data_IF_138158508289
#
_entry.id   IF_138158508289
#
_cell.length_a   1.000
_cell.length_b   1.000
_cell.length_c   1.000
_cell.angle_alpha   90.00
_cell.angle_beta   90.00
_cell.angle_gamma   90.00
#
_symmetry.space_group_name_H-M   'P 1'
#
loop_
_entity.id
_entity.type
_entity.pdbx_description
1 polymer ?
#
# COMPACT_ATOMS: atom_id res chain seq x y z
N UNK A 1 34.31 -10.85 -9.34
CA UNK A 1 33.40 -10.33 -7.89
C UNK A 1 32.52 -9.73 -8.10
N UNK A 2 31.14 -9.39 -7.91
CA UNK A 2 30.33 -8.50 -7.87
C UNK A 2 30.39 -7.33 -7.37
N UNK A 3 30.81 -6.42 -7.38
CA UNK A 3 30.56 -4.93 -7.14
C UNK A 3 29.54 -4.46 -6.13
N UNK A 4 29.84 -4.49 -4.84
CA UNK A 4 28.72 -3.88 -3.94
C UNK A 4 27.72 -2.61 -4.33
N UNK A 5 28.22 -2.30 -5.82
CA UNK A 5 27.49 -0.99 -6.39
C UNK A 5 26.41 -1.93 -7.03
N UNK A 6 26.29 -3.19 -7.45
CA UNK A 6 25.65 -3.96 -8.82
C UNK A 6 24.45 -3.94 -8.34
N UNK A 7 23.54 -3.38 -9.18
CA UNK A 7 22.52 -3.64 -9.06
C UNK A 7 21.89 -5.23 -8.94
N UNK A 8 21.18 -5.63 -8.40
CA UNK A 8 20.67 -6.99 -8.13
C UNK A 8 20.17 -7.20 -9.61
N UNK A 9 20.31 -8.50 -10.25
CA UNK A 9 20.02 -9.30 -11.43
C UNK A 9 18.38 -9.20 -11.76
N UNK A 10 17.78 -8.67 -10.48
CA UNK A 10 15.91 -8.65 -10.88
C UNK A 10 15.72 -7.37 -9.65
N UNK A 11 14.84 -6.26 -10.58
CA UNK A 11 14.35 -5.18 -10.13
C UNK A 11 12.63 -5.15 -10.23
N UNK A 12 12.12 -5.19 -9.51
CA UNK A 12 10.43 -4.80 -9.78
C UNK A 12 10.14 -3.65 -9.13
N UNK A 13 9.58 -2.66 -10.04
CA UNK A 13 8.78 -1.32 -9.81
C UNK A 13 7.48 -2.00 -9.05
N UNK A 14 6.79 -1.80 -8.30
CA UNK A 14 5.66 -2.22 -7.95
C UNK A 14 5.15 -0.55 -7.29
N UNK A 15 3.59 -0.60 -7.27
CA UNK A 15 2.82 0.46 -6.91
C UNK A 15 1.57 -0.25 -6.01
N UNK A 16 1.69 0.73 -4.53
CA UNK A 16 0.58 0.06 -3.71
C UNK A 16 0.02 1.58 -2.94
N UNK A 17 -0.73 1.06 -2.20
CA UNK A 17 -2.10 2.04 -1.42
C UNK A 17 -1.46 2.00 0.00
N UNK A 18 -1.79 2.77 0.64
CA UNK A 18 -2.23 3.10 2.58
C UNK A 18 -3.80 3.62 1.73
N UNK A 19 -4.28 2.41 2.18
CA UNK A 19 -5.94 2.67 2.11
C UNK A 19 -6.58 3.50 3.38
N UNK A 20 -6.99 4.50 3.52
CA UNK A 20 -7.67 5.21 4.52
C UNK A 20 -9.11 5.16 4.42
N UNK A 21 -9.72 5.33 5.35
CA UNK A 21 -11.14 6.30 5.75
C UNK A 21 -10.98 7.21 7.25
N UNK A 22 -11.81 7.83 7.61
CA UNK A 22 -12.00 8.83 8.38
C UNK A 22 -13.90 7.94 9.26
N UNK A 23 -13.51 7.41 10.51
CA UNK A 23 -14.78 7.09 10.81
C UNK A 23 -14.83 7.59 12.31
N UNK A 24 -15.69 8.30 12.34
CA UNK A 24 -16.17 9.19 13.51
C UNK A 24 -15.04 10.25 14.10
N UNK A 25 -14.53 10.62 12.89
CA UNK A 25 -13.40 11.54 13.15
C UNK A 25 -12.17 10.74 13.06
N UNK A 26 -12.31 9.82 13.36
CA UNK A 26 -10.78 8.76 13.71
C UNK A 26 -10.77 8.46 12.30
N UNK A 27 -8.94 8.61 12.24
CA UNK A 27 -8.55 8.27 11.07
C UNK A 27 -8.14 6.47 11.29
N UNK A 28 -8.37 5.86 9.95
CA UNK A 28 -8.19 4.17 9.84
C UNK A 28 -7.47 4.11 8.59
N UNK A 29 -6.78 2.97 8.74
CA UNK A 29 -5.86 2.55 8.05
C UNK A 29 -6.28 1.42 7.55
N UNK A 30 -6.45 0.27 6.47
CA UNK A 30 -6.92 -1.40 5.72
C UNK A 30 -5.57 -1.73 5.78
N UNK A 31 -4.90 -2.66 6.44
CA UNK A 31 -4.53 -3.75 6.39
C UNK A 31 -5.14 -5.43 5.48
N UNK A 32 -4.43 -5.75 4.65
CA UNK A 32 -4.25 -7.23 4.26
C UNK A 32 -3.53 -7.79 4.64
N UNK A 33 -3.88 -9.08 4.58
CA UNK A 33 -2.68 -10.39 5.07
C UNK A 33 -2.24 -11.01 3.67
N UNK A 34 -0.61 -11.12 3.44
CA UNK A 34 -0.05 -11.54 2.90
C UNK A 34 -0.71 -12.84 2.38
N UNK A 35 -0.31 -13.93 1.14
CA UNK A 35 -1.02 -14.89 0.32
C UNK A 35 -0.71 -16.02 1.51
N UNK A 36 0.07 -16.24 2.06
CA UNK A 36 0.31 -16.91 3.31
C UNK A 36 -0.39 -16.82 4.41
N UNK A 37 -1.11 -15.59 4.78
CA UNK A 37 -1.60 -14.98 6.04
C UNK A 37 -0.60 -14.66 6.76
N UNK A 38 0.80 -14.87 6.87
CA UNK A 38 1.48 -14.39 7.76
C UNK A 38 1.94 -13.41 8.19
N UNK A 39 1.63 -12.23 7.27
CA UNK A 39 2.06 -10.83 7.59
C UNK A 39 1.25 -9.44 7.15
N UNK A 40 0.69 -8.48 8.17
CA UNK A 40 -0.01 -7.79 7.86
C UNK A 40 0.61 -6.77 6.49
N UNK A 41 0.11 -6.31 5.39
CA UNK A 41 0.74 -5.57 4.33
C UNK A 41 -0.36 -4.44 3.79
N UNK A 42 -0.30 -4.10 2.82
CA UNK A 42 -0.53 -3.28 1.80
C UNK A 42 -0.50 -3.75 0.47
N UNK A 43 -1.85 -3.52 0.00
CA UNK A 43 -2.54 -3.98 -1.74
C UNK A 43 -1.61 -3.34 -2.27
N UNK A 44 -0.48 -4.61 -3.41
CA UNK A 44 0.58 -3.62 -4.34
C UNK A 44 0.78 -4.84 -4.97
N UNK A 45 1.23 -4.44 -6.29
CA UNK A 45 1.85 -5.18 -7.44
C UNK A 45 2.40 -4.47 -8.71
N UNK A 46 3.57 -5.42 -9.30
CA UNK A 46 4.16 -4.77 -10.60
C UNK A 46 2.77 -4.21 -11.33
N UNK A 47 3.96 -2.74 -11.89
CA UNK A 47 2.87 -1.96 -12.67
C UNK A 47 3.38 -2.46 -14.16
N UNK A 48 1.98 -2.21 -14.61
CA UNK A 48 1.53 -2.99 -16.01
C UNK A 48 2.42 -2.12 -16.79
N UNK A 49 2.26 -2.06 -18.32
CA UNK A 49 3.04 -1.51 -18.94
C UNK A 49 2.15 -0.22 -19.37
N UNK A 50 1.09 -0.60 -19.48
CA UNK A 50 -0.05 0.55 -20.15
C UNK A 50 -1.08 1.40 -18.95
N UNK A 51 -0.61 1.17 -17.70
CA UNK A 51 -1.19 1.82 -16.84
C UNK A 51 -0.07 2.76 -15.81
N UNK A 52 -1.28 4.03 -15.70
CA UNK A 52 -0.05 5.00 -14.88
C UNK A 52 -0.10 4.13 -13.38
N UNK A 53 1.21 4.53 -12.40
CA UNK A 53 0.80 3.91 -10.94
C UNK A 53 -0.23 4.24 -10.46
N UNK A 54 -0.82 5.18 -10.83
CA UNK A 54 -2.25 5.39 -9.76
C UNK A 54 -3.21 4.45 -10.58
N UNK A 55 -3.68 4.40 -11.45
CA UNK A 55 -4.24 3.42 -12.17
C UNK A 55 -3.71 1.74 -11.46
N UNK A 56 -2.88 1.67 -11.64
CA UNK A 56 -2.88 0.24 -11.19
C UNK A 56 -2.89 0.33 -9.47
N UNK A 57 -2.90 1.08 -9.22
CA UNK A 57 -3.11 1.24 -7.85
C UNK A 57 -4.45 1.20 -7.72
N UNK A 58 -5.02 1.84 -8.05
CA UNK A 58 -6.91 1.56 -7.83
C UNK A 58 -7.46 0.07 -8.18
N UNK A 59 -6.54 -0.60 -9.17
CA UNK A 59 -7.15 -1.82 -9.70
C UNK A 59 -6.47 -3.29 -8.80
N UNK A 60 -5.30 -3.02 -8.12
CA UNK A 60 -4.92 -3.84 -6.97
C UNK A 60 -5.71 -3.52 -5.86
N UNK A 61 -6.34 -2.56 -5.64
CA UNK A 61 -7.36 -1.87 -4.12
C UNK A 61 -8.53 -2.81 -3.90
N UNK A 62 -8.66 -2.69 -5.36
CA UNK A 62 -9.43 -3.71 -5.70
C UNK A 62 -9.56 -5.22 -5.65
N UNK A 63 -8.99 -5.76 -6.31
CA UNK A 63 -8.29 -6.86 -6.41
C UNK A 63 -8.04 -7.87 -5.26
N UNK A 64 -7.04 -6.99 -4.61
CA UNK A 64 -6.07 -7.50 -3.17
C UNK A 64 -7.57 -7.28 -1.63
N UNK A 65 -8.19 -5.60 -1.56
CA UNK A 65 -8.92 -6.18 -0.52
C UNK A 65 -9.87 -5.10 -0.38
N UNK A 66 -10.71 -5.25 -2.02
CA UNK A 66 -12.40 -5.11 -2.26
C UNK A 66 -12.77 -3.57 -1.94
N UNK A 67 -11.74 -2.80 -2.40
CA UNK A 67 -11.98 -1.16 -1.76
C UNK A 67 -11.82 -0.54 -3.52
N UNK A 68 -12.84 0.18 -3.25
CA UNK A 68 -13.09 1.32 -4.14
C UNK A 68 -12.88 3.11 -3.57
N UNK A 69 -12.56 4.06 -4.12
CA UNK A 69 -12.29 5.00 -3.67
C UNK A 69 -11.15 6.23 -4.49
N UNK A 70 -10.69 6.96 -4.26
CA UNK A 70 -9.74 7.71 -4.92
C UNK A 70 -8.78 7.62 -4.61
N UNK A 71 -7.48 7.20 -5.34
CA UNK A 71 -6.00 7.64 -4.74
C UNK A 71 -5.36 9.05 -5.17
N UNK A 72 -4.76 9.42 -4.33
CA UNK A 72 -3.98 10.97 -4.31
C UNK A 72 -3.13 10.86 -5.06
N UNK A 73 -3.17 11.22 -5.93
CA UNK A 73 -1.62 11.40 -7.06
C UNK A 73 -0.48 11.00 -6.72
N UNK A 74 -0.25 12.08 -5.46
CA UNK A 74 1.14 12.11 -4.77
C UNK A 74 1.75 11.15 -4.20
N UNK A 75 2.91 10.88 -4.08
CA UNK A 75 3.11 9.51 -3.43
C UNK A 75 3.55 9.75 -2.49
N UNK A 76 3.20 9.27 -1.49
CA UNK A 76 3.60 9.53 -0.10
C UNK A 76 5.20 9.13 0.42
N UNK A 77 5.61 7.82 -0.23
CA UNK A 77 7.21 7.39 0.10
C UNK A 77 7.47 6.39 -1.15
N UNK A 78 8.31 5.38 -0.78
CA UNK A 78 8.40 4.20 -1.53
C UNK A 78 9.21 3.45 -0.34
N UNK A 79 8.83 2.12 -0.80
CA UNK A 79 9.56 1.47 0.11
C UNK A 79 10.54 -0.47 -0.71
N UNK A 80 11.49 -0.61 0.21
CA UNK A 80 11.72 -1.77 -0.73
C UNK A 80 11.56 -3.31 0.14
N UNK A 81 11.54 -4.20 -0.45
CA UNK A 81 11.58 -5.44 -0.13
C UNK A 81 12.30 -6.51 -0.99
N UNK A 82 13.10 -7.44 -0.28
CA UNK A 82 13.21 -9.04 -1.08
C UNK A 82 12.42 -9.84 -1.68
N UNK A 83 12.03 -10.29 -2.73
CA UNK A 83 11.43 -11.10 -3.38
C UNK A 83 11.68 -11.76 -4.46
N UNK A 84 11.37 -12.97 -4.78
CA UNK A 84 12.30 -13.99 -5.77
C UNK A 84 13.40 -13.52 -6.20
N UNK A 85 14.29 -13.60 -5.21
CA UNK A 85 15.34 -13.03 -5.71
C UNK A 85 16.23 -12.17 -6.08
N UNK A 86 14.92 -10.80 -6.32
CA UNK A 86 15.69 -9.55 -6.12
C UNK A 86 14.68 -8.47 -5.75
N UNK A 87 15.00 -7.26 -5.84
CA UNK A 87 14.61 -6.16 -5.00
C UNK A 87 13.23 -5.90 -5.55
N UNK A 88 12.22 -5.72 -4.52
CA UNK A 88 11.04 -4.92 -5.28
C UNK A 88 11.06 -3.58 -4.90
N UNK A 89 10.76 -2.81 -5.21
CA UNK A 89 10.76 -0.99 -5.00
C UNK A 89 9.05 -0.82 -5.11
N UNK A 90 8.43 -0.53 -4.35
CA UNK A 90 6.80 0.01 -3.85
C UNK A 90 6.86 0.96 -3.64
N UNK A 91 6.14 1.98 -4.66
CA UNK A 91 6.01 3.41 -4.88
C UNK A 91 3.94 3.09 -4.26
N UNK A 92 4.07 4.15 -3.29
CA UNK A 92 3.00 4.21 -1.99
C UNK A 92 2.35 5.48 -2.21
N UNK A 93 1.02 5.26 -2.58
CA UNK A 93 -0.04 6.51 -2.64
C UNK A 93 -1.37 6.05 -1.65
N UNK A 94 -1.47 6.93 -0.98
CA UNK A 94 -2.29 6.99 0.13
C UNK A 94 -3.96 6.92 -1.30
N UNK A 95 -4.74 6.76 -0.38
CA UNK A 95 -6.26 5.81 -1.35
C UNK A 95 -7.13 5.88 -0.08
N UNK A 96 -7.80 7.23 -0.63
CA UNK A 96 -9.22 6.90 0.09
C UNK A 96 -10.73 6.94 -0.26
N UNK A 97 -10.72 5.47 0.95
CA UNK A 97 -11.75 4.29 0.57
C UNK A 97 -13.19 5.32 0.59
N UNK A 98 -13.83 4.90 -0.28
CA UNK A 98 -15.21 5.58 -0.39
C UNK A 98 -16.39 4.18 -0.88
N UNK A 99 -16.24 2.84 -1.14
CA UNK A 99 -16.84 1.96 -1.20
C UNK A 99 -16.10 0.26 -0.62
N UNK A 100 -16.90 -0.46 0.41
CA UNK A 100 -15.69 -1.74 0.37
C UNK A 100 -17.07 -2.84 -0.19
N UNK A 101 -16.35 -3.67 -1.08
CA UNK A 101 -16.57 -4.93 -1.05
C UNK A 101 -16.63 -6.02 -0.24
N UNK A 102 -18.28 -6.63 -0.45
CA UNK A 102 -18.09 -8.03 0.27
C UNK A 102 -17.27 -9.21 -0.29
N UNK A 103 -17.58 -9.41 -1.68
CA UNK A 103 -16.89 -10.13 -2.55
C UNK A 103 -16.12 -9.50 -4.01
N UNK A 104 -14.70 -9.91 -4.14
CA UNK A 104 -13.77 -9.31 -4.60
C UNK A 104 -12.87 -10.35 -4.96
N UNK A 105 -11.94 -10.28 -6.18
CA UNK A 105 -10.99 -11.66 -6.78
C UNK A 105 -9.94 -12.18 -5.69
N UNK A 106 -9.72 -11.74 -4.60
CA UNK A 106 -8.54 -12.31 -3.35
C UNK A 106 -9.50 -12.27 -2.29
N UNK A 107 -10.65 -12.22 -1.81
CA UNK A 107 -11.52 -12.29 -0.68
C UNK A 107 -11.32 -13.54 0.14
N UNK A 108 -11.06 -14.80 -1.04
CA UNK A 108 -11.08 -16.08 -0.38
C UNK A 108 -9.35 -16.38 0.09
N UNK A 109 -8.33 -15.66 -0.35
CA UNK A 109 -7.06 -15.53 -0.10
C UNK A 109 -6.33 -14.76 0.90
N UNK A 110 -6.97 -14.04 1.22
CA UNK A 110 -6.30 -12.44 2.06
C UNK A 110 -7.65 -12.00 3.48
N UNK A 111 -7.35 -11.61 4.48
CA UNK A 111 -7.77 -11.05 5.31
C UNK A 111 -7.72 -9.61 5.25
N UNK A 112 -8.89 -8.71 5.65
CA UNK A 112 -8.63 -7.08 5.70
C UNK A 112 -8.82 -7.04 7.14
N UNK A 113 -8.31 -5.99 7.81
CA UNK A 113 -9.11 -5.28 9.17
C UNK A 113 -8.83 -3.57 8.79
N UNK A 114 -9.55 -3.32 9.50
CA UNK A 114 -9.36 -1.62 9.54
C UNK A 114 -8.70 -1.33 11.05
N UNK A 115 -7.49 -0.29 11.08
CA UNK A 115 -6.92 -0.19 12.69
C UNK A 115 -6.65 1.31 12.40
N UNK A 116 -6.77 1.78 13.51
CA UNK A 116 -6.03 3.30 13.62
C UNK A 116 -4.46 3.09 13.56
N UNK A 117 -3.90 4.02 13.24
CA UNK A 117 -2.39 4.26 12.62
C UNK A 117 -1.83 3.41 13.41
N UNK A 118 -1.63 3.88 15.07
CA UNK A 118 -0.39 3.36 15.80
C UNK A 118 -0.89 1.51 15.98
N UNK A 119 -2.29 1.01 15.44
CA UNK A 119 -2.00 -0.41 15.53
C UNK A 119 -1.51 -0.99 14.04
N UNK A 120 -1.69 0.13 13.20
CA UNK A 120 -1.39 -0.30 11.68
C UNK A 120 -0.09 -0.36 11.55
N UNK A 121 0.85 0.73 12.43
CA UNK A 121 2.40 0.69 13.02
C UNK A 121 2.71 -0.74 13.31
N UNK A 122 2.50 -0.93 14.07
CA UNK A 122 2.51 -2.84 14.75
C UNK A 122 2.32 -3.14 14.55
N UNK A 123 1.63 -3.87 13.02
CA UNK A 123 1.22 -4.97 12.60
C UNK A 123 2.24 -5.51 11.35
N UNK A 124 2.84 -4.30 11.23
CA UNK A 124 3.51 -4.41 9.79
C UNK A 124 5.16 -4.31 10.55
N UNK A 125 6.01 -5.47 9.49
CA UNK A 125 6.68 -5.83 9.69
C UNK A 125 7.89 -5.17 8.95
N UNK A 126 7.81 -4.51 7.73
CA UNK A 126 8.71 -3.36 7.19
C UNK A 126 8.47 -1.96 8.12
N UNK A 127 10.50 -1.79 8.38
CA UNK A 127 10.06 -0.60 8.75
C UNK A 127 10.21 0.86 8.38
N UNK A 128 10.39 0.74 7.23
CA UNK A 128 9.85 2.06 5.98
C UNK A 128 8.56 2.22 6.00
N UNK A 129 7.47 1.20 5.92
CA UNK A 129 6.30 1.03 5.61
C UNK A 129 5.81 2.02 6.60
N UNK A 130 6.26 1.69 8.03
CA UNK A 130 5.52 2.02 9.35
C UNK A 130 5.70 3.72 9.50
N UNK A 131 6.98 3.95 8.92
CA UNK A 131 7.52 4.83 8.47
C UNK A 131 6.57 6.17 7.66
N UNK A 132 6.10 5.24 6.67
CA UNK A 132 4.89 5.96 5.43
C UNK A 132 3.64 6.22 5.97
N UNK A 133 3.13 5.24 6.90
CA UNK A 133 1.74 4.90 7.69
C UNK A 133 2.05 6.03 8.70
N UNK A 134 3.02 6.15 9.58
CA UNK A 134 2.93 7.25 10.93
C UNK A 134 2.84 8.80 9.82
N UNK A 135 3.32 8.66 8.37
CA UNK A 135 3.21 10.28 7.93
C UNK A 135 2.00 10.53 7.52
N UNK A 136 1.27 9.49 6.99
CA UNK A 136 -0.72 9.79 6.74
C UNK A 136 -1.12 11.03 7.17
N UNK A 137 -1.20 10.74 8.92
CA UNK A 137 -1.69 12.07 9.32
C UNK A 137 -1.34 13.69 8.44
N UNK A 138 -0.14 13.29 8.76
CA UNK A 138 0.78 14.71 8.40
C UNK A 138 0.67 15.01 6.99
N UNK A 139 0.78 13.97 6.06
CA UNK A 139 0.61 14.30 4.78
C UNK A 139 -0.85 14.89 4.41
N UNK A 140 -2.11 13.77 4.50
CA UNK A 140 -2.85 14.81 4.45
C UNK A 140 -3.60 15.87 4.75
N UNK A 141 -3.22 16.35 5.98
CA UNK A 141 -3.43 17.56 6.63
C UNK A 141 -2.53 18.85 5.98
N UNK A 142 -1.54 18.25 5.32
CA UNK A 142 -0.78 19.09 4.59
C UNK A 142 -1.53 19.22 3.10
N UNK A 143 -2.45 18.69 2.21
CA UNK A 143 -2.94 18.32 1.18
C UNK A 143 -3.99 19.35 1.45
N UNK A 144 -5.09 19.05 2.31
CA UNK A 144 -6.14 19.85 2.89
C UNK A 144 -5.52 20.98 2.95
N UNK A 145 -4.34 21.83 3.52
CA UNK A 145 -3.98 23.20 3.79
C UNK A 145 -3.87 24.37 2.44
N UNK A 146 -3.20 22.77 0.98
CA UNK A 146 -2.97 23.37 0.04
C UNK A 146 -4.22 23.94 -1.06
N UNK A 147 -5.19 23.45 -0.68
CA UNK A 147 -6.70 23.31 -1.59
C UNK A 147 -7.50 24.56 -0.86
#
# INVERSE_FOLDING_TARGET
MPSKTQKPLYYFDQSGVISFRYKKRKLEVMLITSMGGRHWIIPKAIIEPNLSAQEFAQQEAFEEAGIRGKVIPESIGEYQYSKWGGICNVKVFPFLVEEIADEYPESNFRKRTWVNIDNAVSLVDIKKLEKLIKQLPVFLNNKIKKD
#
